data_IF_349453694544
#
_entry.id   IF_349453694544
#
_cell.length_a   1.000
_cell.length_b   1.000
_cell.length_c   1.000
_cell.angle_alpha   90.00
_cell.angle_beta   90.00
_cell.angle_gamma   90.00
#
_symmetry.space_group_name_H-M   'P 1'
#
loop_
_entity.id
_entity.type
_entity.pdbx_description
1 polymer ?
#
# COMPACT_ATOMS: atom_id res chain seq x y z
N UNK A 1 49.67 52.68 18.01
CA UNK A 1 48.38 52.78 17.34
C UNK A 1 48.42 51.14 16.31
N UNK A 2 47.78 50.24 17.01
CA UNK A 2 47.92 48.86 17.10
C UNK A 2 47.50 48.25 15.37
N UNK A 3 48.09 47.64 14.75
CA UNK A 3 47.81 47.45 13.76
C UNK A 3 46.72 45.75 14.25
N UNK A 4 45.82 45.64 13.89
CA UNK A 4 44.72 44.03 14.32
C UNK A 4 45.03 43.19 13.08
N UNK A 5 46.20 42.56 12.45
CA UNK A 5 45.58 41.87 11.65
C UNK A 5 45.04 40.57 12.08
N UNK A 6 43.89 40.31 12.24
CA UNK A 6 42.72 39.37 12.49
C UNK A 6 43.52 37.62 11.86
N UNK A 7 44.10 36.97 12.45
CA UNK A 7 44.32 35.76 11.99
C UNK A 7 43.31 34.84 12.02
N UNK A 8 42.59 34.61 10.64
CA UNK A 8 41.92 33.59 10.75
C UNK A 8 42.60 32.01 11.11
N UNK A 9 42.90 31.21 11.84
CA UNK A 9 43.68 30.41 12.11
C UNK A 9 42.11 29.49 11.55
N UNK A 10 42.63 28.98 10.59
CA UNK A 10 41.84 27.78 9.21
C UNK A 10 42.33 26.22 10.39
N UNK A 11 41.58 25.92 11.40
CA UNK A 11 41.29 25.35 12.36
C UNK A 11 40.88 23.70 11.11
N UNK A 12 41.86 23.41 10.10
CA UNK A 12 41.28 21.80 9.64
C UNK A 12 41.84 20.91 10.27
N UNK A 13 41.19 20.47 10.93
CA UNK A 13 41.32 18.60 11.72
C UNK A 13 41.43 17.92 10.49
N UNK A 14 42.48 17.64 9.93
CA UNK A 14 42.86 17.01 9.03
C UNK A 14 42.60 15.47 9.78
N UNK A 15 41.59 15.23 9.67
CA UNK A 15 41.10 13.42 10.42
C UNK A 15 41.71 12.62 9.58
N UNK A 16 42.53 11.77 9.87
CA UNK A 16 43.56 10.80 9.09
C UNK A 16 42.02 10.09 8.06
N UNK A 17 42.03 9.99 7.17
CA UNK A 17 41.15 9.07 6.47
C UNK A 17 42.02 7.58 6.05
N UNK A 18 42.47 7.08 7.75
CA UNK A 18 43.16 5.58 7.68
C UNK A 18 41.88 5.00 7.93
N UNK A 19 41.60 4.16 7.30
CA UNK A 19 40.55 2.74 7.48
C UNK A 19 39.26 2.87 8.18
N UNK A 20 38.35 2.97 7.80
CA UNK A 20 36.81 2.14 7.88
C UNK A 20 37.42 0.84 7.11
N UNK A 21 37.59 -0.01 8.39
CA UNK A 21 36.91 -1.61 7.75
C UNK A 21 36.37 -1.17 6.90
N UNK A 22 36.41 -2.69 5.99
CA UNK A 22 35.82 -2.85 4.84
C UNK A 22 34.27 -3.24 5.77
N UNK A 23 33.28 -2.42 5.96
CA UNK A 23 31.69 -2.94 6.03
C UNK A 23 31.42 -4.05 5.80
N UNK A 24 31.55 -5.64 6.52
CA UNK A 24 31.36 -7.15 6.20
C UNK A 24 29.83 -6.56 5.17
N UNK A 25 30.52 -7.39 4.34
CA UNK A 25 29.58 -7.53 3.53
C UNK A 25 28.19 -8.51 3.61
N UNK A 26 27.83 -8.90 4.39
CA UNK A 26 26.86 -9.86 5.18
C UNK A 26 26.85 -9.14 6.91
N UNK A 27 25.99 -8.54 6.88
CA UNK A 27 25.32 -8.24 8.30
C UNK A 27 24.26 -9.73 8.61
N UNK A 28 24.84 -9.44 10.01
CA UNK A 28 24.17 -10.53 10.53
C UNK A 28 22.45 -10.23 11.39
N UNK A 29 21.91 -10.83 10.82
CA UNK A 29 20.26 -10.44 11.92
C UNK A 29 19.92 -11.21 12.30
N UNK A 30 19.64 -10.97 13.75
CA UNK A 30 18.38 -12.14 14.48
C UNK A 30 17.12 -12.62 13.60
N UNK A 31 17.05 -13.65 14.08
CA UNK A 31 15.36 -14.59 13.61
C UNK A 31 14.49 -13.33 13.86
N UNK A 32 14.22 -12.23 15.15
CA UNK A 32 13.36 -11.21 15.20
C UNK A 32 13.40 -10.63 13.92
N UNK A 33 14.89 -9.86 13.49
CA UNK A 33 14.79 -8.94 12.88
C UNK A 33 13.87 -9.39 11.26
N UNK A 34 14.49 -11.04 10.75
CA UNK A 34 14.09 -11.21 9.50
C UNK A 34 12.39 -11.75 9.28
N UNK A 35 12.25 -12.04 10.82
CA UNK A 35 10.78 -12.14 10.81
C UNK A 35 10.19 -10.54 10.85
N UNK A 36 10.44 -9.44 10.98
CA UNK A 36 9.88 -8.63 10.77
C UNK A 36 10.05 -8.06 9.80
N UNK A 37 11.21 -8.12 8.80
CA UNK A 37 11.13 -7.96 7.65
C UNK A 37 10.60 -8.54 6.48
N UNK A 38 10.05 -10.18 6.80
CA UNK A 38 9.33 -10.99 5.90
C UNK A 38 7.67 -10.47 6.71
N UNK A 39 6.75 -9.09 7.83
CA UNK A 39 5.71 -9.10 8.17
C UNK A 39 5.94 -7.86 7.46
N UNK A 40 6.96 -6.73 7.17
CA UNK A 40 6.69 -5.80 6.46
C UNK A 40 6.59 -5.71 5.27
N UNK A 41 6.28 -6.40 4.38
CA UNK A 41 6.01 -6.81 2.98
C UNK A 41 4.87 -6.34 3.04
N UNK A 42 3.75 -6.76 3.66
CA UNK A 42 2.48 -6.47 3.67
C UNK A 42 1.81 -4.56 4.37
N UNK A 43 1.67 -3.79 3.06
CA UNK A 43 1.13 -2.75 3.63
C UNK A 43 -0.05 -3.08 4.42
N UNK A 44 -0.40 -2.24 5.56
CA UNK A 44 -1.04 -1.72 6.84
C UNK A 44 -2.51 -1.96 6.55
N UNK A 45 -3.23 -1.37 5.17
CA UNK A 45 -4.18 -1.47 4.21
C UNK A 45 -4.35 -2.91 4.05
N UNK A 46 -3.04 -3.50 3.97
CA UNK A 46 -3.34 -5.08 3.86
C UNK A 46 -3.92 -6.20 4.24
N UNK A 47 -3.13 -5.85 5.47
CA UNK A 47 -3.68 -6.53 6.35
C UNK A 47 -4.94 -6.17 7.31
N UNK A 48 -5.34 -4.99 7.38
CA UNK A 48 -6.79 -4.91 7.70
C UNK A 48 -7.54 -5.34 6.61
N UNK A 49 -7.73 -5.31 5.54
CA UNK A 49 -8.47 -6.27 4.41
C UNK A 49 -8.80 -7.40 4.89
N UNK A 50 -7.61 -8.11 4.94
CA UNK A 50 -7.48 -9.63 5.22
C UNK A 50 -8.01 -9.55 6.71
N UNK A 51 -7.96 -9.18 7.54
CA UNK A 51 -8.77 -9.17 8.87
C UNK A 51 -10.25 -8.83 8.78
N UNK A 52 -10.35 -7.78 8.17
CA UNK A 52 -11.79 -8.03 7.65
C UNK A 52 -12.52 -8.66 6.55
N UNK A 53 -12.38 -9.29 5.85
CA UNK A 53 -12.74 -10.74 5.27
C UNK A 53 -12.91 -11.71 6.03
N UNK A 54 -11.66 -12.39 6.64
CA UNK A 54 -11.65 -13.17 7.72
C UNK A 54 -12.57 -13.09 8.70
N UNK A 55 -12.78 -11.83 9.50
CA UNK A 55 -13.95 -12.02 10.41
C UNK A 55 -15.61 -12.25 9.35
N UNK A 56 -15.44 -11.66 8.44
CA UNK A 56 -17.24 -11.60 7.69
C UNK A 56 -17.05 -13.35 7.12
N UNK A 57 -16.28 -13.95 7.06
CA UNK A 57 -16.62 -15.23 6.38
C UNK A 57 -16.57 -15.95 7.85
N UNK A 58 -15.82 -15.63 8.66
CA UNK A 58 -15.59 -16.47 10.16
C UNK A 58 -17.62 -16.37 10.88
N UNK A 59 -17.89 -15.31 10.76
CA UNK A 59 -19.03 -14.62 11.08
C UNK A 59 -20.34 -15.04 10.41
N UNK A 60 -20.06 -15.31 9.13
CA UNK A 60 -20.76 -16.04 7.87
C UNK A 60 -20.73 -17.69 8.70
N UNK A 61 -19.94 -18.35 8.76
CA UNK A 61 -19.99 -19.74 9.57
C UNK A 61 -20.77 -19.72 10.65
N UNK A 62 -20.22 -19.02 11.70
CA UNK A 62 -21.45 -18.85 12.81
C UNK A 62 -22.88 -18.35 12.51
N UNK A 63 -23.17 -17.73 11.69
CA UNK A 63 -24.70 -17.52 11.60
C UNK A 63 -25.66 -18.88 10.66
N UNK A 64 -24.32 -19.44 10.36
CA UNK A 64 -25.35 -20.73 9.40
C UNK A 64 -24.80 -21.67 10.64
N UNK A 65 -24.54 -21.79 11.65
CA UNK A 65 -24.16 -23.05 12.69
C UNK A 65 -23.32 -24.17 12.14
N UNK A 66 -21.87 -23.42 11.30
CA UNK A 66 -21.24 -23.93 10.69
C UNK A 66 -19.92 -24.05 11.64
N UNK A 67 -18.55 -24.75 11.62
CA UNK A 67 -17.49 -24.58 12.34
C UNK A 67 -16.67 -23.25 11.57
N UNK A 68 -16.58 -21.71 12.58
CA UNK A 68 -15.83 -20.62 11.94
C UNK A 68 -14.20 -21.44 12.10
N UNK A 69 -13.79 -22.23 12.63
CA UNK A 69 -12.66 -22.64 11.96
C UNK A 69 -12.02 -23.05 10.37
N UNK A 70 -12.18 -22.37 10.09
CA UNK A 70 -12.02 -22.85 8.21
C UNK A 70 -11.48 -23.27 7.31
N UNK A 71 -10.18 -22.78 8.71
CA UNK A 71 -8.64 -23.06 7.78
C UNK A 71 -7.95 -24.58 8.51
N UNK A 72 -8.98 -25.37 9.38
CA UNK A 72 -8.89 -26.74 9.21
C UNK A 72 -9.82 -27.86 8.26
N UNK A 73 -10.34 -26.80 7.29
CA UNK A 73 -11.04 -27.53 6.56
C UNK A 73 -10.37 -28.78 5.65
N UNK A 74 -11.31 -29.36 4.93
CA UNK A 74 -10.98 -30.09 3.64
C UNK A 74 -11.06 -29.04 2.46
N UNK A 75 -10.23 -29.72 1.32
CA UNK A 75 -10.58 -28.51 0.31
C UNK A 75 -12.22 -28.82 -0.23
N UNK A 76 -12.61 -29.65 -0.23
CA UNK A 76 -13.89 -30.05 -0.90
C UNK A 76 -14.81 -29.20 0.66
N UNK A 77 -14.83 -29.32 1.46
CA UNK A 77 -15.37 -28.63 2.70
C UNK A 77 -15.69 -27.44 2.88
N UNK A 78 -14.11 -26.72 1.91
CA UNK A 78 -14.26 -25.31 1.82
C UNK A 78 -14.57 -24.75 0.84
N UNK A 79 -14.57 -25.75 -0.12
CA UNK A 79 -15.25 -25.45 -1.70
C UNK A 79 -16.65 -24.47 -1.48
N UNK A 80 -17.05 -26.44 -0.76
CA UNK A 80 -18.65 -25.95 -0.37
C UNK A 80 -19.11 -24.84 0.43
N UNK A 81 -18.96 -24.74 1.10
CA UNK A 81 -18.51 -23.57 2.44
C UNK A 81 -18.30 -21.97 0.88
N UNK A 82 -17.48 -21.55 0.65
CA UNK A 82 -17.58 -20.98 -0.24
C UNK A 82 -18.27 -20.75 -1.09
N UNK A 83 -18.68 -21.67 -2.06
CA UNK A 83 -19.80 -21.61 -3.01
C UNK A 83 -20.75 -20.64 -2.09
N UNK A 84 -21.21 -21.08 -1.18
CA UNK A 84 -22.37 -20.54 -0.41
C UNK A 84 -22.79 -19.05 0.24
N UNK A 85 -21.16 -19.11 0.74
CA UNK A 85 -20.96 -17.67 0.88
C UNK A 85 -21.19 -16.91 0.07
N UNK A 86 -20.41 -17.21 -0.98
CA UNK A 86 -19.95 -16.30 -2.18
C UNK A 86 -21.49 -15.42 -2.93
N UNK A 87 -22.68 -16.42 -2.76
CA UNK A 87 -24.17 -16.38 -3.30
C UNK A 87 -24.83 -15.32 -1.84
N UNK A 88 -24.22 -15.62 -0.74
CA UNK A 88 -25.10 -14.95 0.50
C UNK A 88 -24.72 -13.75 0.87
N UNK A 89 -23.33 -13.67 0.85
CA UNK A 89 -23.01 -12.39 1.50
C UNK A 89 -23.11 -11.33 1.33
N UNK A 90 -23.50 -10.58 3.00
CA UNK A 90 -24.21 -8.79 2.23
C UNK A 90 -23.51 -8.16 3.15
N UNK A 91 -23.45 -6.90 3.34
CA UNK A 91 -23.09 -5.32 4.31
C UNK A 91 -23.87 -5.99 5.38
N UNK A 92 -23.36 -4.73 6.60
CA UNK A 92 -24.56 -4.72 7.80
C UNK A 92 -25.68 -4.40 7.73
N UNK A 93 -25.65 -3.77 6.89
CA UNK A 93 -27.15 -3.41 6.52
C UNK A 93 -28.16 -4.13 5.38
N UNK A 94 -28.11 -5.43 5.41
CA UNK A 94 -28.14 -6.29 4.45
C UNK A 94 -27.95 -6.46 2.95
N UNK A 95 -27.23 -5.32 2.22
CA UNK A 95 -27.49 -4.42 1.08
C UNK A 95 -26.26 -5.64 0.40
N UNK A 96 -26.21 -5.51 -0.82
CA UNK A 96 -24.95 -5.87 -1.84
C UNK A 96 -23.93 -5.22 -1.60
N UNK A 97 -22.78 -5.62 -1.58
CA UNK A 97 -21.42 -5.69 -1.77
C UNK A 97 -21.22 -5.46 -3.09
N UNK A 98 -20.30 -4.27 -3.86
CA UNK A 98 -19.79 -3.74 -4.59
C UNK A 98 -19.09 -4.80 -5.32
N UNK A 99 -18.66 -5.33 -6.52
CA UNK A 99 -17.81 -6.02 -7.11
C UNK A 99 -16.47 -5.88 -6.26
N UNK A 100 -15.94 -5.20 -6.05
CA UNK A 100 -14.37 -4.86 -5.67
C UNK A 100 -14.34 -5.52 -4.17
N UNK A 101 -15.70 -5.50 -3.51
CA UNK A 101 -15.39 -6.40 -2.14
C UNK A 101 -15.62 -7.33 -1.92
N UNK A 102 -15.74 -7.94 -3.15
CA UNK A 102 -16.05 -9.30 -3.56
C UNK A 102 -14.62 -10.04 -3.85
N UNK A 103 -13.87 -9.34 -4.53
CA UNK A 103 -12.80 -9.33 -4.97
C UNK A 103 -11.63 -9.53 -3.33
N UNK A 104 -12.15 -8.61 -2.83
CA UNK A 104 -11.60 -8.09 -1.89
C UNK A 104 -11.62 -9.31 -1.11
N UNK A 105 -12.69 -9.02 0.02
CA UNK A 105 -13.15 -10.58 0.26
C UNK A 105 -12.02 -11.78 -0.16
N UNK A 106 -12.38 -12.42 -1.31
CA UNK A 106 -11.59 -13.75 -2.08
C UNK A 106 -9.89 -13.61 -2.02
N UNK A 107 -9.64 -12.41 -1.67
CA UNK A 107 -8.24 -12.20 -1.68
C UNK A 107 -8.00 -12.22 -0.12
N UNK A 108 -8.45 -11.84 0.30
CA UNK A 108 -8.47 -11.71 2.17
C UNK A 108 -8.36 -13.31 2.90
N UNK A 109 -9.25 -14.07 2.31
CA UNK A 109 -9.74 -15.55 2.61
C UNK A 109 -8.12 -16.50 1.92
N UNK A 110 -7.73 -16.28 0.71
CA UNK A 110 -7.03 -16.60 0.31
C UNK A 110 -5.61 -16.54 0.95
N UNK A 111 -5.39 -15.09 1.28
CA UNK A 111 -4.57 -14.71 1.69
C UNK A 111 -4.00 -15.19 3.18
N UNK A 112 -5.27 -15.15 4.41
CA UNK A 112 -5.12 -15.90 5.27
C UNK A 112 -4.82 -17.39 5.32
N UNK A 113 -5.22 -18.04 4.56
CA UNK A 113 -5.16 -19.59 4.38
C UNK A 113 -3.33 -19.80 3.92
N UNK A 114 -3.20 -19.47 2.85
CA UNK A 114 -2.07 -19.55 2.28
C UNK A 114 -0.52 -18.65 3.39
N UNK A 115 -0.81 -17.31 4.16
CA UNK A 115 -0.18 -17.37 4.94
C UNK A 115 0.19 -17.71 6.39
N UNK A 116 1.01 -17.15 7.19
CA UNK A 116 0.90 -17.72 8.87
C UNK A 116 -0.13 -17.12 9.24
N UNK A 117 -0.28 -18.39 10.19
CA UNK A 117 0.47 -19.22 10.68
C UNK A 117 -0.22 -20.72 10.20
N UNK A 118 -0.89 -20.64 8.87
CA UNK A 118 -1.79 -21.79 8.27
C UNK A 118 -0.85 -22.25 7.15
N UNK A 119 -0.32 -21.16 6.44
CA UNK A 119 0.88 -22.06 5.18
C UNK A 119 0.06 -22.99 4.49
N UNK A 120 -1.02 -22.99 3.87
CA UNK A 120 -2.03 -24.42 3.41
C UNK A 120 -1.10 -23.88 1.52
N UNK A 121 -1.33 -25.49 1.74
CA UNK A 121 -0.82 -25.22 -0.07
C UNK A 121 -2.12 -25.69 -0.94
N UNK A 122 -2.28 -24.48 -1.05
CA UNK A 122 -4.03 -24.54 -1.43
C UNK A 122 -4.42 -22.82 -2.43
N UNK A 123 -5.01 -22.86 -3.18
CA UNK A 123 -5.23 -22.18 -4.10
C UNK A 123 -6.97 -21.86 -4.40
N UNK A 124 -7.51 -20.94 -3.70
CA UNK A 124 -8.57 -21.35 -3.64
C UNK A 124 -9.40 -20.48 -4.81
N UNK A 125 -8.49 -19.44 -5.62
CA UNK A 125 -8.61 -19.20 -6.83
C UNK A 125 -8.97 -19.91 -8.35
N UNK A 126 -7.96 -20.65 -8.08
CA UNK A 126 -7.88 -21.50 -9.58
C UNK A 126 -7.27 -23.25 -9.52
N UNK A 127 -7.46 -23.70 -8.21
CA UNK A 127 -7.58 -25.00 -7.68
C UNK A 127 -8.56 -25.70 -8.25
N UNK A 128 -8.48 -26.77 -8.82
CA UNK A 128 -9.96 -27.76 -9.35
C UNK A 128 -10.80 -27.97 -8.38
N UNK A 129 -10.45 -28.36 -7.10
CA UNK A 129 -11.56 -28.53 -5.92
C UNK A 129 -12.57 -27.48 -5.88
N UNK A 130 -11.64 -26.17 -6.18
CA UNK A 130 -12.62 -24.70 -6.29
C UNK A 130 -13.79 -24.36 -7.47
N UNK A 131 -13.90 -25.59 -8.11
CA UNK A 131 -14.59 -25.09 -9.66
C UNK A 131 -15.60 -24.59 -9.33
N UNK A 132 -16.73 -25.45 -8.47
CA UNK A 132 -18.01 -24.89 -7.80
C UNK A 132 -18.06 -23.42 -7.16
N UNK A 133 -17.60 -23.32 -6.08
CA UNK A 133 -17.06 -21.80 -5.57
C UNK A 133 -16.62 -20.71 -6.65
N UNK A 134 -15.70 -21.24 -7.39
CA UNK A 134 -15.30 -19.95 -8.65
C UNK A 134 -16.50 -20.07 -9.44
N UNK A 135 -17.32 -20.73 -10.22
CA UNK A 135 -18.32 -20.40 -11.09
C UNK A 135 -19.36 -19.54 -10.42
N UNK A 136 -19.83 -20.02 -8.89
CA UNK A 136 -20.51 -19.12 -8.00
C UNK A 136 -20.38 -17.86 -8.30
N UNK A 137 -19.01 -17.81 -7.73
CA UNK A 137 -18.21 -16.42 -7.50
C UNK A 137 -18.16 -15.70 -8.81
N UNK A 138 -17.65 -15.90 -10.01
CA UNK A 138 -18.06 -15.50 -11.53
C UNK A 138 -19.22 -15.62 -11.96
N UNK A 139 -20.63 -15.87 -11.48
CA UNK A 139 -21.88 -15.32 -11.60
C UNK A 139 -22.72 -14.48 -10.68
N UNK A 140 -21.86 -14.44 -9.76
CA UNK A 140 -22.29 -13.43 -8.62
C UNK A 140 -21.97 -11.76 -9.27
N UNK A 141 -20.24 -11.69 -9.70
CA UNK A 141 -19.72 -10.80 -10.38
C UNK A 141 -20.82 -10.03 -11.56
N UNK A 142 -20.70 -11.32 -12.25
CA UNK A 142 -21.69 -10.88 -13.24
C UNK A 142 -23.12 -10.70 -13.05
N UNK A 143 -23.70 -10.95 -11.97
CA UNK A 143 -24.95 -10.09 -11.78
C UNK A 143 -24.85 -8.87 -11.18
N UNK A 144 -23.93 -8.46 -10.60
CA UNK A 144 -23.27 -6.62 -10.06
C UNK A 144 -23.37 -6.42 -10.87
N UNK A 145 -22.47 -6.80 -12.06
CA UNK A 145 -22.21 -5.42 -13.02
C UNK A 145 -23.41 -5.65 -13.61
N UNK A 146 -24.61 -6.23 -14.06
CA UNK A 146 -25.83 -5.81 -14.58
C UNK A 146 -26.38 -4.86 -13.60
N UNK A 147 -26.72 -5.40 -12.23
CA UNK A 147 -27.08 -4.17 -11.30
C UNK A 147 -26.71 -2.79 -11.42
N UNK A 148 -25.21 -3.19 -11.91
CA UNK A 148 -24.35 -1.57 -12.17
C UNK A 148 -23.72 -1.07 -10.90
N UNK A 149 -23.72 -2.44 -9.71
CA UNK A 149 -22.63 -2.16 -8.98
C UNK A 149 -21.36 -2.44 -9.18
N UNK A 150 -21.04 -2.66 -10.06
CA UNK A 150 -19.58 -2.59 -10.58
C UNK A 150 -18.88 -1.19 -10.94
N UNK A 151 -19.87 -0.20 -10.80
CA UNK A 151 -19.24 1.72 -11.16
C UNK A 151 -18.84 1.95 -10.22
N UNK A 152 -17.25 2.18 -10.28
CA UNK A 152 -16.46 2.93 -9.33
C UNK A 152 -16.84 4.24 -9.38
N UNK A 153 -17.17 5.43 -8.65
CA UNK A 153 -17.18 6.38 -8.66
C UNK A 153 -15.72 6.85 -8.42
N UNK A 154 -15.87 7.50 -9.71
CA UNK A 154 -14.09 8.16 -10.09
C UNK A 154 -14.57 9.43 -9.03
N UNK A 155 -13.62 10.02 -8.49
CA UNK A 155 -13.29 11.29 -8.10
C UNK A 155 -13.40 12.55 -9.23
N UNK A 156 -14.39 13.50 -8.86
CA UNK A 156 -14.40 14.46 -9.79
C UNK A 156 -13.24 15.30 -10.53
N UNK A 157 -12.47 15.39 -11.46
CA UNK A 157 -11.08 16.09 -11.96
C UNK A 157 -11.56 17.30 -11.10
N UNK A 158 -10.30 18.18 -10.81
CA UNK A 158 -10.09 19.88 -10.02
C UNK A 158 -10.25 20.85 -10.91
N UNK A 159 -11.75 21.28 -10.80
CA UNK A 159 -11.84 22.42 -11.74
C UNK A 159 -10.62 23.46 -12.10
N UNK A 160 -10.55 23.84 -13.45
CA UNK A 160 -9.72 24.68 -13.61
C UNK A 160 -9.68 25.83 -12.54
N UNK A 161 -10.21 26.94 -12.06
CA UNK A 161 -10.85 27.37 -11.25
C UNK A 161 -10.62 27.22 -9.82
N UNK A 162 -10.67 26.08 -9.37
CA UNK A 162 -10.07 25.28 -8.40
C UNK A 162 -8.27 24.95 -8.43
N UNK A 163 -7.99 24.70 -9.28
CA UNK A 163 -6.51 24.19 -9.60
C UNK A 163 -6.34 25.58 -9.66
N UNK A 164 -6.36 26.64 -10.06
CA UNK A 164 -5.61 27.89 -9.87
C UNK A 164 -5.81 28.08 -8.12
N UNK A 165 -6.61 28.36 -7.39
CA UNK A 165 -6.72 28.46 -6.26
C UNK A 165 -6.05 27.99 -5.35
N UNK A 166 -5.40 26.78 -5.64
CA UNK A 166 -4.31 25.76 -5.35
C UNK A 166 -2.80 26.17 -5.57
N UNK A 167 -2.98 26.76 -6.34
CA UNK A 167 -1.45 26.95 -6.92
C UNK A 167 -1.41 28.47 -6.34
N UNK A 168 -2.13 29.42 -6.21
CA UNK A 168 -2.32 30.87 -5.48
C UNK A 168 -2.21 30.63 -3.89
N UNK A 169 -1.72 29.48 -3.25
CA UNK A 169 -1.91 29.31 -1.46
C UNK A 169 -1.01 30.38 -1.39
N UNK A 170 -1.52 31.37 -0.26
CA UNK A 170 -0.87 32.23 0.85
C UNK A 170 0.66 31.49 1.37
N UNK A 171 1.87 31.64 1.25
CA UNK A 171 2.90 31.20 1.31
C UNK A 171 3.58 32.03 2.69
N UNK A 172 3.15 33.42 3.06
CA UNK A 172 3.35 34.32 4.00
C UNK A 172 3.21 33.49 5.44
N UNK A 173 2.43 32.14 5.22
CA UNK A 173 2.25 31.29 6.55
C UNK A 173 3.15 30.04 6.50
N UNK A 174 3.92 29.39 7.34
CA UNK A 174 4.60 28.09 7.45
C UNK A 174 3.40 27.47 6.82
N UNK A 175 2.04 27.07 7.05
CA UNK A 175 1.45 26.05 7.03
C UNK A 175 0.65 26.25 5.12
N UNK A 176 0.50 27.61 5.03
CA UNK A 176 0.24 28.06 3.54
C UNK A 176 1.70 27.31 3.13
N UNK A 177 2.69 27.61 3.14
CA UNK A 177 4.15 27.40 2.39
C UNK A 177 4.28 25.83 2.29
N UNK A 178 3.52 25.12 3.20
CA UNK A 178 3.38 23.47 3.45
C UNK A 178 2.19 22.65 2.64
N UNK A 179 1.34 23.39 2.39
CA UNK A 179 0.29 23.20 2.00
C UNK A 179 0.53 23.17 -0.18
N UNK A 180 0.96 24.26 -0.33
CA UNK A 180 1.46 24.64 -1.43
C UNK A 180 2.64 23.30 -1.91
N UNK A 181 3.72 23.56 -1.24
CA UNK A 181 4.77 22.75 -1.38
C UNK A 181 4.44 20.95 -1.73
N UNK A 182 2.99 20.58 -0.78
CA UNK A 182 2.25 18.96 -0.99
C UNK A 182 1.95 19.02 -2.23
N UNK A 183 0.86 20.35 -2.47
CA UNK A 183 0.19 20.38 -3.68
C UNK A 183 0.88 20.10 -4.95
N UNK A 184 2.24 20.68 -4.92
CA UNK A 184 3.10 20.53 -6.04
C UNK A 184 3.71 19.61 -6.46
N UNK A 185 4.42 18.62 -5.01
CA UNK A 185 4.49 17.41 -5.28
C UNK A 185 3.41 15.91 -6.02
N UNK A 186 2.12 16.27 -5.22
CA UNK A 186 1.32 15.66 -5.57
C UNK A 186 0.86 15.74 -7.49
N UNK A 187 1.05 17.16 -7.78
CA UNK A 187 0.39 17.69 -9.41
C UNK A 187 1.16 17.29 -10.48
N UNK A 188 2.83 17.29 -9.71
CA UNK A 188 4.01 17.21 -10.47
C UNK A 188 4.44 15.50 -10.62
N UNK A 189 4.57 14.98 -9.42
CA UNK A 189 5.43 13.90 -9.34
C UNK A 189 4.01 12.78 -9.09
N UNK A 190 2.54 12.96 -9.18
CA UNK A 190 1.98 12.07 -9.41
C UNK A 190 1.52 10.73 -8.41
N UNK A 191 1.96 11.24 -7.07
CA UNK A 191 2.34 10.32 -6.13
C UNK A 191 0.78 9.79 -5.42
N UNK A 192 0.87 8.38 -5.12
CA UNK A 192 -0.26 7.80 -4.68
C UNK A 192 -0.03 7.28 -3.14
N UNK A 193 -1.12 7.73 -2.52
CA UNK A 193 -1.49 6.78 -1.38
C UNK A 193 -0.46 7.67 0.05
N UNK A 194 -1.01 7.95 1.03
CA UNK A 194 -0.47 8.73 2.63
C UNK A 194 0.86 8.28 2.87
N UNK A 195 1.19 6.79 2.62
CA UNK A 195 2.38 6.37 2.91
C UNK A 195 3.78 7.23 2.23
N UNK A 196 3.45 6.77 1.04
CA UNK A 196 4.66 7.88 0.19
C UNK A 196 4.32 9.37 0.09
N UNK A 197 4.06 9.49 0.76
CA UNK A 197 3.94 11.86 0.76
C UNK A 197 4.40 11.32 2.26
N UNK A 198 4.00 10.73 3.16
CA UNK A 198 4.49 11.49 4.77
C UNK A 198 5.44 10.91 5.00
N UNK A 199 6.14 9.69 4.42
CA UNK A 199 7.69 9.83 4.70
C UNK A 199 8.45 10.15 3.45
N UNK A 200 8.38 10.89 3.21
CA UNK A 200 8.96 11.44 1.95
C UNK A 200 10.07 12.24 2.80
N UNK A 201 11.80 11.78 2.30
CA UNK A 201 12.75 12.51 3.54
C UNK A 201 13.42 13.76 2.23
N UNK A 202 13.57 14.86 2.73
CA UNK A 202 14.17 15.52 2.31
C UNK A 202 15.18 15.24 0.67
N UNK A 203 16.05 14.42 0.80
CA UNK A 203 17.40 14.06 -0.05
C UNK A 203 16.01 12.90 -1.01
N UNK A 204 14.94 13.11 -1.35
CA UNK A 204 14.26 12.41 -2.04
C UNK A 204 13.97 13.34 -3.33
N UNK A 205 14.47 14.45 -3.60
CA UNK A 205 14.86 15.63 -4.25
C UNK A 205 15.99 16.13 -4.83
N UNK A 206 16.27 15.88 -6.04
CA UNK A 206 17.23 16.18 -6.48
C UNK A 206 17.29 17.21 -7.71
N UNK A 207 18.16 18.29 -7.39
CA UNK A 207 17.26 19.55 -7.74
C UNK A 207 18.69 19.61 -9.35
N UNK A 208 18.39 19.78 -10.60
CA UNK A 208 18.91 19.86 -11.93
C UNK A 208 19.13 21.23 -12.38
N UNK A 209 19.62 21.36 -13.37
CA UNK A 209 19.46 22.38 -14.51
C UNK A 209 19.25 21.85 -16.22
N UNK A 210 18.69 22.12 -16.41
CA UNK A 210 18.49 21.50 -18.10
C UNK A 210 19.50 22.31 -19.07
N UNK A 211 19.40 21.85 -20.47
CA UNK A 211 20.13 22.32 -21.45
C UNK A 211 19.78 24.09 -21.86
N UNK A 212 18.93 24.44 -21.02
CA UNK A 212 18.45 25.64 -21.66
C UNK A 212 18.64 26.22 -20.45
N UNK A 213 18.92 25.97 -19.01
CA UNK A 213 19.78 26.37 -18.06
C UNK A 213 18.42 26.59 -17.41
N UNK A 214 17.48 26.30 -17.49
CA UNK A 214 15.89 25.96 -16.35
C UNK A 214 16.85 25.06 -15.08
N UNK A 215 16.02 25.76 -13.89
CA UNK A 215 16.01 24.79 -12.92
C UNK A 215 14.72 23.59 -12.86
N UNK A 216 15.00 22.42 -12.63
CA UNK A 216 13.67 21.66 -12.51
C UNK A 216 14.62 20.63 -11.22
N UNK A 217 13.46 19.79 -10.56
CA UNK A 217 13.10 19.09 -9.76
C UNK A 217 12.95 17.74 -10.34
N UNK A 218 13.69 16.43 -9.50
CA UNK A 218 13.04 15.45 -9.99
C UNK A 218 13.57 14.41 -8.71
N UNK A 219 13.30 13.12 -8.89
CA UNK A 219 13.03 12.52 -7.66
C UNK A 219 14.34 11.64 -7.72
N UNK A 220 15.35 11.46 -6.88
CA UNK A 220 16.59 10.40 -6.66
C UNK A 220 16.21 9.08 -6.92
N UNK A 221 15.20 8.87 -6.03
CA UNK A 221 15.26 7.44 -6.47
C UNK A 221 13.52 6.50 -6.90
N UNK A 222 13.57 5.58 -7.31
CA UNK A 222 12.15 5.20 -8.04
C UNK A 222 11.63 4.38 -7.01
N UNK A 223 11.18 4.99 -5.83
CA UNK A 223 10.17 4.63 -4.71
C UNK A 223 9.34 3.54 -5.15
N UNK A 224 8.93 1.88 -4.95
CA UNK A 224 8.10 1.14 -4.93
C UNK A 224 6.33 1.67 -5.00
N UNK A 225 6.11 1.96 -6.03
CA UNK A 225 4.90 2.42 -5.48
C UNK A 225 3.81 1.10 -5.49
N UNK A 226 2.76 1.20 -4.83
CA UNK A 226 1.48 0.54 -5.07
C UNK A 226 1.21 -0.47 -6.55
N UNK A 227 1.44 -0.38 -7.46
CA UNK A 227 1.52 -0.79 -8.75
C UNK A 227 3.24 -1.27 -9.44
N UNK A 228 3.41 -0.28 -8.58
CA UNK A 228 5.45 -1.09 -9.32
C UNK A 228 5.84 -1.13 -8.11
N UNK A 229 5.94 -1.76 -6.92
CA UNK A 229 6.40 -2.47 -6.18
C UNK A 229 7.86 -2.80 -7.24
N UNK A 230 9.23 -2.11 -6.42
CA UNK A 230 10.36 -2.30 -7.10
C UNK A 230 10.20 -4.07 -6.67
N UNK A 231 10.79 -4.55 -7.43
CA UNK A 231 10.85 -6.28 -7.38
C UNK A 231 10.00 -6.75 -6.23
#
# INVERSE_FOLDING_TARGET
MSDTCINFDLNFKLESLDDAEPADRFQTLSNQEIEQIARERNEKATTYNTSWGVRTFKAWCKSKGKNPDFEKLSADDLNAFLRVFYAEVRNKQGERFAKQSFVGLRAAIHRHLTGEPFCRQMNILQDREFQAANNVFKGVLKQLKREGHDKSQHKVPISPGDLEKLKTINVSSPRGLQQLAWFYIEYYFGRRGREGLRALPKNCFVFCTDSDGNEYCKMAFNEATKNHPGD
#
